data_IF_087738842893
#
_entry.id   IF_087738842893
#
_cell.length_a   1.000
_cell.length_b   1.000
_cell.length_c   1.000
_cell.angle_alpha   90.00
_cell.angle_beta   90.00
_cell.angle_gamma   90.00
#
_symmetry.space_group_name_H-M   'P 1'
#
loop_
_entity.id
_entity.type
_entity.pdbx_description
1 polymer ?
#
# COMPACT_ATOMS: atom_id res chain seq x y z
N UNK A 1 29.64 -12.14 30.44
CA UNK A 1 28.16 -11.42 30.48
C UNK A 1 27.86 -10.18 31.23
N UNK A 2 28.28 -9.27 31.41
CA UNK A 2 28.82 -7.31 31.40
C UNK A 2 28.65 -6.65 30.44
N UNK A 3 29.29 -7.14 29.13
CA UNK A 3 29.43 -6.62 28.00
C UNK A 3 28.36 -6.03 26.92
N UNK A 4 27.99 -7.50 26.86
CA UNK A 4 26.55 -8.17 26.31
C UNK A 4 25.27 -7.19 26.68
N UNK A 5 25.03 -7.23 28.36
CA UNK A 5 24.20 -6.57 28.94
C UNK A 5 24.30 -5.03 28.62
N UNK A 6 25.44 -4.20 28.57
CA UNK A 6 25.61 -2.96 28.71
C UNK A 6 25.41 -2.33 27.14
N UNK A 7 26.01 -3.76 26.27
CA UNK A 7 25.66 -3.01 25.07
C UNK A 7 23.97 -3.10 24.67
N UNK A 8 23.33 -4.01 25.22
CA UNK A 8 22.16 -3.48 24.62
C UNK A 8 21.48 -2.60 25.43
N UNK A 9 21.38 -2.11 26.88
CA UNK A 9 21.23 -1.40 27.87
C UNK A 9 21.68 -0.15 27.23
N UNK A 10 22.52 0.07 26.29
CA UNK A 10 23.09 1.28 25.53
C UNK A 10 22.12 1.74 24.35
N UNK A 11 21.88 0.34 23.54
CA UNK A 11 20.72 0.31 22.36
C UNK A 11 19.35 0.53 22.82
N UNK A 12 19.08 0.37 23.98
CA UNK A 12 18.13 0.94 24.92
C UNK A 12 17.98 2.35 25.06
N UNK A 13 18.95 2.99 25.55
CA UNK A 13 18.85 4.42 26.07
C UNK A 13 19.17 5.13 24.95
N UNK A 14 20.06 4.98 23.62
CA UNK A 14 19.81 5.20 22.30
C UNK A 14 18.41 5.64 21.66
N UNK A 15 18.03 4.89 22.06
CA UNK A 15 16.18 4.69 21.12
C UNK A 15 15.11 5.73 22.12
N UNK A 16 15.76 5.72 23.42
CA UNK A 16 14.76 6.42 24.38
C UNK A 16 15.35 8.16 24.36
N UNK A 17 16.61 7.95 24.30
CA UNK A 17 17.17 9.66 24.49
C UNK A 17 17.29 10.25 22.98
N UNK A 18 16.69 9.24 21.88
CA UNK A 18 16.70 10.01 20.36
C UNK A 18 15.19 10.31 19.98
N UNK A 19 14.52 11.51 20.43
CA UNK A 19 13.22 11.96 20.80
C UNK A 19 13.10 12.18 18.95
N UNK A 20 13.66 12.40 18.42
CA UNK A 20 13.62 12.10 17.17
C UNK A 20 13.33 10.60 16.41
N UNK A 21 13.81 9.81 16.85
CA UNK A 21 14.24 7.84 16.79
C UNK A 21 12.54 7.69 17.27
N UNK A 22 11.95 8.11 18.26
CA UNK A 22 11.07 7.80 18.56
C UNK A 22 9.30 8.65 17.98
N UNK A 23 10.23 10.03 17.33
CA UNK A 23 8.77 10.85 16.59
C UNK A 23 9.31 10.06 15.14
N UNK A 24 10.17 9.49 14.73
CA UNK A 24 10.39 8.34 13.60
C UNK A 24 9.41 7.26 13.30
N UNK A 25 9.45 6.58 14.75
CA UNK A 25 9.08 5.18 14.75
C UNK A 25 7.15 5.81 14.58
N UNK A 26 6.85 6.37 15.60
CA UNK A 26 5.69 6.72 15.67
C UNK A 26 5.10 7.54 14.58
N UNK A 27 5.76 8.13 13.98
CA UNK A 27 5.31 7.97 12.33
C UNK A 27 5.39 7.35 11.16
N UNK A 28 5.86 6.57 11.73
CA UNK A 28 5.87 5.41 10.75
C UNK A 28 4.93 3.95 10.81
N UNK A 29 4.84 4.24 12.35
CA UNK A 29 3.82 3.22 12.69
C UNK A 29 2.63 3.79 12.44
N UNK A 30 2.28 5.76 12.48
CA UNK A 30 0.94 6.04 11.77
C UNK A 30 0.72 5.95 10.60
N UNK A 31 1.91 6.15 9.64
CA UNK A 31 2.07 5.73 8.62
C UNK A 31 1.34 4.06 7.83
N UNK A 32 2.19 2.86 8.35
CA UNK A 32 1.40 1.76 8.22
C UNK A 32 0.06 1.98 8.47
N UNK A 33 -0.47 2.11 9.97
CA UNK A 33 -1.83 1.88 10.39
C UNK A 33 -3.06 2.74 9.51
N UNK A 34 -2.35 4.05 8.53
CA UNK A 34 -3.17 4.68 7.59
C UNK A 34 -3.38 4.17 6.38
N UNK A 35 -2.59 3.23 6.27
CA UNK A 35 -1.86 2.65 5.00
C UNK A 35 -3.02 1.56 4.98
N UNK A 36 -3.24 0.61 6.05
CA UNK A 36 -3.63 -0.21 5.72
C UNK A 36 -5.50 -0.03 6.26
N UNK A 37 -5.83 1.40 6.87
CA UNK A 37 -7.40 1.68 6.91
C UNK A 37 -7.42 1.85 5.80
N UNK A 38 -6.50 2.80 4.76
CA UNK A 38 -6.78 3.13 3.38
C UNK A 38 -7.06 1.73 2.63
N UNK A 39 -6.05 1.16 2.88
CA UNK A 39 -6.13 -0.34 2.01
C UNK A 39 -7.76 -1.29 1.88
N UNK A 40 -8.11 -0.88 3.41
CA UNK A 40 -9.30 -1.72 3.55
C UNK A 40 -10.10 -1.50 3.10
N UNK A 41 -10.16 -0.04 3.18
CA UNK A 41 -11.56 1.23 2.04
C UNK A 41 -11.48 0.81 0.46
N UNK A 42 -10.55 0.38 0.15
CA UNK A 42 -10.29 0.77 -1.27
C UNK A 42 -10.71 -0.81 -1.92
N UNK A 43 -10.23 -1.87 -1.08
CA UNK A 43 -10.60 -3.01 -1.39
C UNK A 43 -11.78 -3.56 -0.83
N UNK A 44 -12.70 -2.93 -0.12
CA UNK A 44 -14.21 -2.72 -0.15
C UNK A 44 -14.84 -2.36 -1.49
N UNK A 45 -14.40 -1.08 -1.97
CA UNK A 45 -14.94 -0.09 -2.66
C UNK A 45 -14.72 -0.83 -4.28
N UNK A 46 -13.64 -1.30 -4.61
CA UNK A 46 -13.15 -2.34 -5.49
C UNK A 46 -14.45 -3.53 -5.47
N UNK A 47 -14.33 -4.06 -4.37
CA UNK A 47 -15.64 -5.44 -4.05
C UNK A 47 -16.68 -4.91 -4.72
N UNK A 48 -17.24 -3.73 -4.30
CA UNK A 48 -18.26 -3.24 -4.75
C UNK A 48 -18.65 -2.93 -5.77
N UNK A 49 -17.58 -1.73 -6.75
CA UNK A 49 -17.77 -1.71 -7.79
C UNK A 49 -17.26 -3.21 -8.77
N UNK A 50 -17.27 -3.63 -8.83
CA UNK A 50 -16.34 -5.02 -9.29
C UNK A 50 -17.83 -5.76 -9.21
N UNK A 51 -18.76 -6.18 -7.97
CA UNK A 51 -20.05 -6.73 -7.89
C UNK A 51 -21.50 -6.01 -8.71
N UNK A 52 -21.24 -4.66 -8.57
CA UNK A 52 -22.29 -3.92 -9.51
C UNK A 52 -22.29 -3.70 -10.55
N UNK A 53 -21.05 -3.74 -11.41
CA UNK A 53 -20.74 -4.09 -12.88
C UNK A 53 -21.22 -5.02 -13.44
N UNK A 54 -20.63 -6.03 -12.48
CA UNK A 54 -20.94 -7.75 -13.12
C UNK A 54 -22.51 -7.86 -13.05
N UNK A 55 -23.35 -7.28 -12.22
CA UNK A 55 -24.58 -7.19 -12.37
C UNK A 55 -25.14 -6.18 -13.23
N UNK A 56 -24.99 -5.24 -13.45
CA UNK A 56 -25.15 -4.63 -14.74
C UNK A 56 -24.82 -5.51 -15.90
N UNK A 57 -23.60 -5.90 -16.07
CA UNK A 57 -23.43 -6.53 -17.60
C UNK A 57 -24.08 -7.88 -17.68
N UNK A 58 -24.41 -8.52 -16.49
CA UNK A 58 -25.14 -9.85 -16.43
C UNK A 58 -26.44 -9.27 -16.90
N UNK A 59 -27.28 -7.55 -16.77
CA UNK A 59 -28.13 -7.07 -17.44
C UNK A 59 -28.41 -6.95 -18.35
N UNK A 60 -27.28 -6.31 -19.04
CA UNK A 60 -26.99 -6.13 -20.30
C UNK A 60 -27.17 -7.46 -21.56
N UNK A 61 -26.26 -8.03 -21.19
CA UNK A 61 -26.27 -9.58 -21.17
C UNK A 61 -27.39 -10.29 -22.14
N UNK A 62 -28.34 -10.17 -21.13
CA UNK A 62 -30.00 -10.49 -20.82
C UNK A 62 -30.46 -10.12 -21.86
N UNK A 63 -30.56 -8.84 -21.82
CA UNK A 63 -30.86 -7.82 -23.13
C UNK A 63 -30.71 -7.84 -24.48
N UNK A 64 -29.37 -8.51 -24.62
CA UNK A 64 -28.36 -8.18 -25.56
C UNK A 64 -29.39 -9.32 -26.94
N UNK A 65 -29.27 -8.92 -28.05
CA UNK A 65 -30.39 -9.35 -29.19
C UNK A 65 -29.55 -10.38 -30.02
N UNK A 66 -28.69 -9.76 -30.44
CA UNK A 66 -27.14 -10.02 -31.41
C UNK A 66 -26.14 -10.13 -31.06
N UNK A 67 -25.00 -11.15 -31.44
CA UNK A 67 -23.65 -11.50 -31.43
C UNK A 67 -23.05 -10.42 -30.88
N UNK A 68 -23.20 -9.17 -32.28
CA UNK A 68 -22.54 -8.29 -31.89
C UNK A 68 -22.67 -7.24 -30.63
N UNK A 69 -23.92 -7.13 -30.16
CA UNK A 69 -24.31 -6.75 -28.71
C UNK A 69 -23.68 -7.30 -27.90
N UNK A 70 -23.07 -8.63 -27.76
CA UNK A 70 -22.95 -9.07 -26.77
C UNK A 70 -21.19 -9.30 -27.07
N UNK A 71 -20.82 -9.05 -27.75
CA UNK A 71 -19.08 -9.08 -28.26
C UNK A 71 -18.81 -7.24 -27.43
N UNK A 72 -19.84 -5.92 -27.91
CA UNK A 72 -19.35 -5.48 -27.62
C UNK A 72 -19.49 -4.60 -25.83
N UNK A 73 -21.18 -5.59 -25.30
CA UNK A 73 -20.85 -5.57 -23.73
C UNK A 73 -19.55 -6.09 -22.86
N UNK A 74 -19.27 -7.88 -23.58
CA UNK A 74 -18.06 -8.08 -23.33
C UNK A 74 -17.06 -7.41 -22.99
N UNK A 75 -16.46 -6.69 -24.07
CA UNK A 75 -15.57 -6.13 -24.63
C UNK A 75 -15.52 -4.37 -23.95
N UNK A 76 -16.63 -3.91 -23.34
CA UNK A 76 -16.57 -3.05 -22.41
C UNK A 76 -16.61 -3.14 -20.90
N UNK A 77 -16.83 -4.40 -20.82
CA UNK A 77 -16.97 -4.80 -19.14
C UNK A 77 -15.17 -5.32 -19.18
N UNK A 78 -14.50 -5.87 -19.95
CA UNK A 78 -13.53 -6.21 -19.79
C UNK A 78 -12.31 -5.06 -19.90
N UNK A 79 -12.60 -3.78 -20.83
CA UNK A 79 -12.17 -2.36 -20.75
C UNK A 79 -12.24 -1.89 -19.41
N UNK A 80 -13.38 -1.85 -18.72
CA UNK A 80 -13.50 -1.14 -17.26
C UNK A 80 -12.78 -1.84 -16.50
N UNK A 81 -13.21 -3.34 -16.24
CA UNK A 81 -11.84 -4.25 -15.56
C UNK A 81 -10.97 -4.08 -15.36
N UNK A 82 -10.35 -3.51 -16.51
CA UNK A 82 -8.63 -3.06 -16.56
C UNK A 82 -8.58 -1.93 -16.22
N UNK A 83 -9.06 -1.00 -16.30
CA UNK A 83 -9.14 0.54 -15.77
C UNK A 83 -9.10 0.31 -14.26
N UNK A 84 -10.55 -0.55 -13.61
CA UNK A 84 -10.33 -0.27 -12.33
C UNK A 84 -9.29 -1.00 -11.56
N UNK A 85 -8.34 -2.23 -12.26
CA UNK A 85 -7.44 -2.97 -11.96
C UNK A 85 -6.10 -1.99 -11.67
N UNK A 86 -6.15 -1.22 -12.72
CA UNK A 86 -5.10 -0.05 -12.43
C UNK A 86 -5.57 0.55 -11.56
N UNK A 87 -6.01 1.14 -11.15
CA UNK A 87 -6.52 2.24 -10.06
C UNK A 87 -5.98 1.77 -8.70
N UNK A 88 -6.49 0.63 -8.79
CA UNK A 88 -6.54 -0.44 -7.42
C UNK A 88 -4.73 -0.62 -7.39
N UNK A 89 -3.98 -0.60 -8.22
CA UNK A 89 -2.44 -0.40 -9.04
C UNK A 89 -1.59 0.21 -8.10
N UNK A 90 -2.34 1.58 -8.71
CA UNK A 90 -1.58 2.68 -8.43
C UNK A 90 -2.11 3.17 -6.36
N UNK A 91 -3.42 2.47 -5.84
CA UNK A 91 -3.72 2.74 -4.79
C UNK A 91 -2.14 1.76 -4.03
N UNK A 92 -2.17 0.61 -4.31
CA UNK A 92 -1.37 -0.24 -3.88
C UNK A 92 -0.12 0.56 -3.58
N UNK A 93 0.32 1.07 -4.88
CA UNK A 93 1.63 1.54 -4.97
C UNK A 93 2.50 2.54 -4.30
N UNK A 94 0.94 3.56 -4.00
CA UNK A 94 1.32 4.66 -3.72
C UNK A 94 1.71 4.45 -2.22
N UNK A 95 0.60 3.80 -1.54
CA UNK A 95 0.71 3.09 0.12
C UNK A 95 1.97 2.28 0.12
N UNK A 96 2.87 1.52 -0.78
CA UNK A 96 3.81 0.95 -0.47
C UNK A 96 4.81 1.63 -0.81
N UNK A 97 4.86 3.02 -1.42
CA UNK A 97 6.30 4.33 -1.68
C UNK A 97 5.74 4.79 -0.17
N UNK A 98 4.74 5.24 0.61
CA UNK A 98 4.49 6.17 1.68
C UNK A 98 5.50 5.50 2.49
N UNK A 99 4.99 4.22 2.51
CA UNK A 99 5.78 3.24 4.06
C UNK A 99 7.47 3.51 3.86
N UNK A 100 7.77 2.97 2.68
CA UNK A 100 9.28 2.51 2.29
C UNK A 100 9.79 4.43 2.59
N UNK A 101 8.95 5.46 2.42
CA UNK A 101 9.26 7.07 2.80
C UNK A 101 9.96 6.75 4.29
N UNK A 102 9.39 5.98 5.11
CA UNK A 102 9.05 6.61 7.00
C UNK A 102 10.03 5.36 7.13
N UNK A 103 10.61 4.36 6.67
CA UNK A 103 11.15 3.19 6.83
C UNK A 103 13.24 3.76 6.52
N UNK A 104 12.97 5.00 5.61
CA UNK A 104 14.24 5.13 5.40
C UNK A 104 15.04 5.83 6.59
N UNK A 105 16.11 5.39 7.00
CA UNK A 105 16.79 6.34 8.43
C UNK A 105 17.28 7.42 7.55
N UNK A 106 16.49 8.76 8.58
CA UNK A 106 17.01 9.92 8.08
C UNK A 106 17.61 9.94 9.21
N UNK A 107 19.34 9.78 8.90
CA UNK A 107 20.45 9.58 10.33
C UNK A 107 21.03 8.32 9.98
N UNK A 108 21.99 8.78 8.93
CA UNK A 108 23.51 7.97 8.65
C UNK A 108 23.76 8.53 7.45
N UNK A 109 24.10 10.38 7.18
CA UNK A 109 25.46 10.55 6.28
C UNK A 109 26.84 9.99 7.14
N UNK A 110 26.79 8.88 7.66
CA UNK A 110 27.98 8.00 7.81
C UNK A 110 28.90 7.84 6.97
N UNK A 111 29.91 8.57 6.67
CA UNK A 111 30.75 8.15 5.20
C UNK A 111 31.17 7.01 5.85
N UNK A 112 31.10 5.88 4.90
CA UNK A 112 31.38 4.82 4.90
C UNK A 112 33.45 5.07 5.06
N UNK A 113 34.44 4.59 5.90
CA UNK A 113 35.75 5.03 6.08
C UNK A 113 36.10 4.37 4.85
N UNK A 114 37.08 5.09 4.11
CA UNK A 114 37.39 4.54 3.28
C UNK A 114 39.03 3.88 3.91
N UNK A 115 38.97 2.64 4.00
CA UNK A 115 40.11 2.16 4.41
C UNK A 115 40.37 1.27 3.45
N UNK A 116 41.87 1.30 2.66
CA UNK A 116 42.71 0.91 1.96
C UNK A 116 42.35 -0.72 1.57
#
# INVERSE_FOLDING_TARGET
MTQAFEKTSALFKAGADDKAGLGTAIKGFTAVAKANQSASIEWADYARQSLAEGSATMKKLAAARTPQAVFEIQAAYLKGSYERLMTQTQVMRDLYSGLAGTMKPQGSSAKLPATI
#
